data_IF_737330186869
#
_entry.id   IF_737330186869
#
_cell.length_a   1.000
_cell.length_b   1.000
_cell.length_c   1.000
_cell.angle_alpha   90.00
_cell.angle_beta   90.00
_cell.angle_gamma   90.00
#
_symmetry.space_group_name_H-M   'P 1'
#
loop_
_entity.id
_entity.type
_entity.pdbx_description
1 polymer ?
#
# COMPACT_ATOMS: atom_id res chain seq x y z
N UNK A 1 -14.35 24.31 11.79
CA UNK A 1 -12.58 24.29 11.20
C UNK A 1 -12.54 22.65 11.82
N UNK A 2 -12.41 22.04 10.22
CA UNK A 2 -12.34 20.33 10.85
C UNK A 2 -10.63 20.42 10.16
N UNK A 3 -10.23 19.83 11.49
CA UNK A 3 -8.75 18.98 11.37
C UNK A 3 -8.77 17.74 10.20
N UNK A 4 -7.86 18.68 9.00
CA UNK A 4 -7.04 17.83 8.46
C UNK A 4 -6.11 16.89 9.19
N UNK A 5 -6.90 15.25 9.11
CA UNK A 5 -6.30 14.03 9.28
C UNK A 5 -5.03 13.77 8.33
N UNK A 6 -4.30 13.70 8.39
CA UNK A 6 -2.73 13.16 7.12
C UNK A 6 -2.94 11.66 7.16
N UNK A 7 -2.32 11.65 5.70
CA UNK A 7 -2.61 10.13 5.19
C UNK A 7 -1.60 9.53 5.90
N UNK A 8 -0.54 9.71 6.90
CA UNK A 8 0.42 9.08 7.16
C UNK A 8 0.36 9.34 9.17
N UNK A 9 -0.60 10.26 9.34
CA UNK A 9 -0.94 10.07 11.19
C UNK A 9 -1.59 9.44 12.07
N UNK A 10 -2.42 8.28 11.32
CA UNK A 10 -3.07 7.64 11.92
C UNK A 10 -2.43 6.21 12.61
N UNK A 11 -1.75 6.48 13.75
CA UNK A 11 -1.16 5.47 14.60
C UNK A 11 -0.95 4.15 14.40
N UNK A 12 0.27 3.94 14.41
CA UNK A 12 0.97 2.67 13.96
C UNK A 12 0.69 2.08 15.18
N UNK A 13 -0.16 1.10 16.25
CA UNK A 13 0.24 0.79 16.91
C UNK A 13 0.06 -0.90 16.89
N UNK A 14 1.58 -1.01 17.18
CA UNK A 14 1.99 -2.61 17.08
C UNK A 14 2.68 -2.53 19.19
N UNK A 15 2.12 -2.68 19.93
CA UNK A 15 2.45 -3.09 21.16
C UNK A 15 4.04 -3.90 21.44
N UNK A 16 4.65 -2.72 20.78
CA UNK A 16 6.35 -3.24 21.81
C UNK A 16 6.81 -2.10 22.19
N UNK A 17 7.80 -2.44 23.47
CA UNK A 17 7.78 -1.14 24.20
C UNK A 17 8.34 0.13 24.14
N UNK A 18 7.64 0.92 24.81
CA UNK A 18 7.95 2.90 24.86
C UNK A 18 9.20 2.94 25.03
N UNK A 19 9.69 3.24 23.98
CA UNK A 19 10.45 4.88 23.59
C UNK A 19 10.70 5.33 21.75
N UNK A 20 9.96 5.62 21.13
CA UNK A 20 10.23 6.30 19.77
C UNK A 20 11.50 7.44 19.87
N UNK A 21 12.44 7.23 20.04
CA UNK A 21 13.05 8.70 20.26
C UNK A 21 12.84 9.78 19.79
N UNK A 22 12.49 10.79 20.39
CA UNK A 22 12.34 12.19 19.59
C UNK A 22 12.92 12.51 18.27
N UNK A 23 14.10 12.15 17.99
CA UNK A 23 14.40 11.71 16.77
C UNK A 23 13.81 11.23 15.86
N UNK A 24 13.29 10.10 16.12
CA UNK A 24 12.55 9.27 15.22
C UNK A 24 11.11 9.48 15.19
N UNK A 25 10.53 10.34 15.55
CA UNK A 25 9.23 10.86 15.52
C UNK A 25 9.38 12.11 14.35
N UNK A 26 10.40 12.56 14.64
CA UNK A 26 10.81 14.51 13.82
C UNK A 26 11.09 13.74 12.51
N UNK A 27 11.52 12.54 12.25
CA UNK A 27 12.08 11.99 11.05
C UNK A 27 10.85 11.55 10.45
N UNK A 28 10.00 10.57 11.25
CA UNK A 28 8.54 10.33 10.33
C UNK A 28 7.28 11.69 10.48
N UNK A 29 7.76 12.38 10.98
CA UNK A 29 6.40 13.95 10.64
C UNK A 29 7.33 14.59 9.54
N UNK A 30 8.57 14.46 9.73
CA UNK A 30 9.30 15.50 8.30
C UNK A 30 8.86 14.36 6.87
N UNK A 31 8.89 13.08 7.00
CA UNK A 31 8.62 12.41 5.63
C UNK A 31 7.10 12.55 5.11
N UNK A 32 6.46 12.65 5.81
CA UNK A 32 4.66 12.55 5.88
C UNK A 32 4.65 14.19 5.79
N UNK A 33 5.54 15.35 5.98
CA UNK A 33 5.06 16.38 5.59
C UNK A 33 5.74 16.58 3.78
N UNK A 34 6.81 15.91 3.36
CA UNK A 34 7.34 16.16 2.44
C UNK A 34 6.53 15.23 1.70
N UNK A 35 6.24 14.15 1.60
CA UNK A 35 5.00 13.16 1.15
C UNK A 35 3.68 14.19 0.40
N UNK A 36 3.39 14.44 1.62
CA UNK A 36 1.94 15.12 1.56
C UNK A 36 2.32 16.65 1.07
N UNK A 37 2.87 17.32 0.58
CA UNK A 37 3.43 18.13 -0.18
C UNK A 37 3.66 17.70 -1.05
N UNK A 38 4.15 16.52 -1.94
CA UNK A 38 4.61 16.10 -3.02
C UNK A 38 3.55 15.62 -3.62
N UNK A 39 2.80 14.96 -2.96
CA UNK A 39 1.18 14.76 -3.53
C UNK A 39 0.50 15.78 -3.68
N UNK A 40 -0.05 16.75 -3.00
CA UNK A 40 -0.57 17.86 -3.10
C UNK A 40 -0.22 19.35 -4.33
N UNK A 41 1.00 18.78 -4.32
CA UNK A 41 1.58 19.87 -5.58
C UNK A 41 1.21 19.18 -7.05
N UNK A 42 1.61 17.82 -7.11
CA UNK A 42 0.92 17.23 -8.54
C UNK A 42 -0.17 17.18 -8.33
N UNK A 43 -0.95 17.07 -7.69
CA UNK A 43 -2.47 17.56 -7.75
C UNK A 43 -3.04 18.54 -8.30
N UNK A 44 -2.33 19.20 -7.72
CA UNK A 44 -2.61 20.98 -8.18
C UNK A 44 -1.72 21.47 -9.57
N UNK A 45 -0.88 20.92 -9.91
CA UNK A 45 -0.14 20.65 -10.98
C UNK A 45 0.53 20.62 -12.34
N UNK A 46 -0.18 19.54 -11.80
CA UNK A 46 0.27 17.90 -12.69
C UNK A 46 2.19 17.78 -12.11
N UNK A 47 2.27 16.55 -12.64
CA UNK A 47 3.44 15.66 -12.70
C UNK A 47 4.52 16.63 -13.06
N UNK A 48 4.48 16.73 -13.92
CA UNK A 48 5.61 17.57 -15.39
C UNK A 48 5.74 18.50 -14.67
N UNK A 49 5.10 19.81 -14.11
CA UNK A 49 5.62 21.27 -13.36
C UNK A 49 5.98 21.01 -12.03
N UNK A 50 6.47 19.85 -11.33
CA UNK A 50 6.24 19.91 -10.15
C UNK A 50 7.96 19.96 -10.09
N UNK A 51 8.52 20.53 -8.81
CA UNK A 51 10.21 20.17 -8.69
C UNK A 51 10.65 19.78 -7.57
N UNK A 52 11.54 18.85 -6.88
CA UNK A 52 12.40 18.74 -5.52
C UNK A 52 12.27 20.22 -4.61
N UNK A 53 12.57 21.04 -5.50
CA UNK A 53 12.56 22.90 -4.76
C UNK A 53 11.38 23.06 -4.13
N UNK A 54 10.39 23.27 -5.32
CA UNK A 54 9.23 23.74 -4.85
C UNK A 54 8.63 22.38 -3.67
N UNK A 55 8.81 21.12 -3.84
CA UNK A 55 8.10 19.99 -2.64
C UNK A 55 8.93 20.87 -1.34
N UNK A 56 10.00 21.14 -1.47
CA UNK A 56 10.95 21.43 -0.21
C UNK A 56 10.40 22.70 0.43
N UNK A 57 9.88 23.65 -0.45
CA UNK A 57 9.73 24.97 -0.12
C UNK A 57 8.41 24.82 0.39
N UNK A 58 7.11 24.10 0.02
CA UNK A 58 5.66 23.57 0.67
C UNK A 58 5.57 22.84 2.11
N UNK A 59 6.77 22.17 1.53
CA UNK A 59 7.50 20.97 3.41
C UNK A 59 7.80 21.61 4.42
N UNK A 60 7.92 22.80 3.71
CA UNK A 60 8.74 23.67 4.93
C UNK A 60 10.34 23.57 5.45
N UNK A 61 11.06 22.99 4.42
CA UNK A 61 12.69 22.29 4.34
C UNK A 61 13.34 22.66 3.28
N UNK A 62 14.76 22.52 3.67
CA UNK A 62 15.44 22.84 2.70
C UNK A 62 15.76 21.27 1.72
N UNK A 63 16.23 21.75 0.45
CA UNK A 63 16.52 21.05 -1.10
C UNK A 63 17.57 19.56 -0.54
N UNK A 64 18.43 19.89 0.63
CA UNK A 64 19.50 19.00 1.13
C UNK A 64 18.63 18.22 2.59
N UNK A 65 17.48 18.72 3.37
CA UNK A 65 17.22 18.02 3.58
C UNK A 65 16.20 17.13 3.00
N UNK A 66 15.30 17.22 2.41
CA UNK A 66 14.34 16.64 1.10
C UNK A 66 15.65 15.12 0.53
N UNK A 67 16.55 15.15 0.09
CA UNK A 67 17.78 14.64 0.02
C UNK A 67 18.07 13.64 0.48
N UNK A 68 17.79 13.62 1.67
CA UNK A 68 18.44 12.80 3.14
C UNK A 68 16.94 12.14 3.43
N UNK A 69 15.82 11.99 2.77
CA UNK A 69 14.71 11.39 2.85
C UNK A 69 13.84 10.59 1.93
N UNK A 70 14.26 11.50 0.20
CA UNK A 70 14.19 11.08 -0.43
C UNK A 70 15.06 11.19 -1.67
N UNK A 71 15.52 10.42 -2.60
CA UNK A 71 16.44 10.46 -3.44
C UNK A 71 15.66 10.98 -5.24
N UNK A 72 14.78 11.26 -5.33
CA UNK A 72 14.12 12.28 -6.14
C UNK A 72 12.63 12.36 -5.83
N UNK A 73 11.78 13.16 -7.08
CA UNK A 73 10.36 13.48 -6.31
C UNK A 73 9.36 12.41 -6.80
N UNK A 74 9.75 11.08 -6.94
CA UNK A 74 8.91 10.05 -7.71
C UNK A 74 8.71 9.01 -5.81
N UNK A 75 9.68 9.39 -5.32
CA UNK A 75 10.17 8.08 -4.20
C UNK A 75 9.24 9.15 -3.07
N UNK A 76 9.10 10.21 -3.35
CA UNK A 76 8.51 10.96 -2.12
C UNK A 76 6.87 11.26 -2.60
N UNK A 77 6.23 10.51 -3.77
CA UNK A 77 4.60 10.19 -3.94
C UNK A 77 4.45 8.56 -3.17
N UNK A 78 5.71 8.17 -3.98
CA UNK A 78 5.44 6.21 -3.60
C UNK A 78 6.21 5.93 -2.91
N UNK A 79 5.27 6.27 -1.73
CA UNK A 79 6.02 5.05 -0.67
C UNK A 79 6.25 3.45 -0.69
N UNK A 80 7.14 3.36 0.67
CA UNK A 80 7.62 1.43 0.47
C UNK A 80 6.09 1.32 1.35
N UNK A 81 5.46 -0.13 0.64
CA UNK A 81 4.37 -0.72 1.50
C UNK A 81 4.59 -1.04 2.53
N UNK A 82 4.37 -1.31 4.33
CA UNK A 82 4.51 -2.21 4.59
C UNK A 82 4.68 -3.71 4.53
N UNK A 83 5.41 -4.13 5.24
CA UNK A 83 5.16 -5.76 5.16
C UNK A 83 3.49 -5.97 5.26
N UNK A 84 3.48 -7.41 5.13
CA UNK A 84 2.65 -7.94 5.78
C UNK A 84 3.13 -8.40 7.28
N UNK A 85 2.09 -8.32 7.93
CA UNK A 85 2.07 -9.01 9.50
C UNK A 85 1.96 -10.67 9.78
N UNK A 86 2.75 -11.04 9.85
CA UNK A 86 2.67 -12.40 9.80
C UNK A 86 1.81 -13.19 11.03
N UNK A 87 2.15 -12.36 12.21
CA UNK A 87 1.10 -12.24 13.15
C UNK A 87 -0.64 -12.54 13.01
N UNK A 88 -0.75 -10.90 12.47
CA UNK A 88 -1.95 -11.28 11.89
C UNK A 88 -2.72 -11.61 10.37
N UNK A 89 -1.67 -12.45 10.09
CA UNK A 89 -2.18 -13.50 8.93
C UNK A 89 -3.46 -14.42 9.61
N UNK A 90 -4.29 -14.58 8.56
CA UNK A 90 -4.99 -15.26 8.58
C UNK A 90 -4.39 -16.50 7.90
N UNK A 91 -3.68 -16.16 7.10
CA UNK A 91 -2.47 -17.42 6.42
C UNK A 91 -1.97 -18.37 7.00
N UNK A 92 -1.59 -17.48 8.04
CA UNK A 92 -0.72 -18.31 9.34
C UNK A 92 -1.88 -19.01 10.01
N UNK A 93 -3.04 -18.43 10.69
CA UNK A 93 -4.06 -18.70 11.96
C UNK A 93 -4.45 -20.25 11.59
N UNK A 94 -4.78 -20.39 10.37
CA UNK A 94 -5.64 -21.42 9.73
C UNK A 94 -5.12 -22.55 9.66
N UNK A 95 -4.05 -23.13 9.90
CA UNK A 95 -3.19 -24.53 10.50
C UNK A 95 -2.54 -24.34 8.64
N UNK A 96 -2.11 -25.82 8.22
CA UNK A 96 -1.39 -26.06 7.12
C UNK A 96 -3.03 -26.76 6.14
N UNK A 97 -2.60 -26.82 4.91
CA UNK A 97 -4.03 -27.15 3.93
C UNK A 97 -3.97 -26.20 2.60
N UNK A 98 -4.80 -26.57 2.13
CA UNK A 98 -5.39 -25.73 0.83
C UNK A 98 -7.05 -25.39 1.45
N UNK A 99 -7.78 -25.62 2.32
CA UNK A 99 -8.76 -25.27 2.65
C UNK A 99 -8.88 -23.81 3.25
N UNK A 100 -10.01 -23.52 2.57
CA UNK A 100 -9.89 -21.48 2.38
C UNK A 100 -8.92 -20.64 2.45
N UNK A 101 -7.95 -21.66 1.74
CA UNK A 101 -6.35 -20.63 0.91
C UNK A 101 -7.15 -19.88 0.42
N UNK A 102 -7.43 -19.45 -0.28
CA UNK A 102 -7.95 -18.45 -1.30
C UNK A 102 -8.91 -17.32 -0.38
N UNK A 103 -9.66 -17.16 0.07
CA UNK A 103 -10.27 -16.85 1.21
C UNK A 103 -9.38 -16.03 2.29
N UNK A 104 -8.35 -16.80 3.08
CA UNK A 104 -7.44 -16.83 3.99
C UNK A 104 -6.29 -15.27 3.91
N UNK A 105 -5.99 -15.87 2.22
CA UNK A 105 -4.45 -14.60 1.23
C UNK A 105 -5.55 -13.47 0.96
N UNK A 106 -7.24 -13.30 0.39
CA UNK A 106 -7.80 -12.32 0.23
C UNK A 106 -7.78 -11.97 1.38
N UNK A 107 -8.33 -12.39 2.94
CA UNK A 107 -8.77 -11.57 3.27
C UNK A 107 -7.14 -10.82 3.97
N UNK A 108 -6.58 -11.47 4.33
CA UNK A 108 -4.68 -11.02 4.76
C UNK A 108 -4.94 -9.75 3.88
N UNK A 109 -4.84 -9.26 2.75
CA UNK A 109 -4.92 -8.59 1.79
C UNK A 109 -5.50 -7.65 1.98
N UNK A 110 -6.72 -8.02 2.40
CA UNK A 110 -8.60 -6.72 2.20
C UNK A 110 -7.37 -6.09 3.79
N UNK A 111 -7.18 -6.65 4.91
CA UNK A 111 -6.97 -6.10 6.15
C UNK A 111 -6.19 -5.37 6.02
N UNK A 112 -4.77 -5.79 5.29
CA UNK A 112 -3.83 -4.84 5.00
C UNK A 112 -3.64 -3.50 4.56
N UNK A 113 -4.81 -3.35 3.28
CA UNK A 113 -5.27 -2.65 2.57
C UNK A 113 -6.32 -1.83 3.73
N UNK A 114 -6.90 -2.11 4.49
CA UNK A 114 -7.65 -1.47 5.89
C UNK A 114 -6.95 -0.87 6.36
N UNK A 115 -5.52 -1.58 7.09
CA UNK A 115 -4.98 -1.06 8.05
C UNK A 115 -4.35 0.35 7.51
N UNK A 116 -3.02 -0.09 6.10
CA UNK A 116 -2.68 1.14 6.26
C UNK A 116 -3.63 2.48 5.31
N UNK A 117 -4.98 2.17 4.61
CA UNK A 117 -5.67 3.49 4.50
C UNK A 117 -7.10 3.62 4.84
N UNK A 118 -7.32 3.21 5.89
CA UNK A 118 -8.41 3.55 6.48
C UNK A 118 -8.74 5.31 7.41
N UNK A 119 -7.29 5.64 7.06
CA UNK A 119 -7.70 7.65 7.27
C UNK A 119 -6.84 8.26 6.12
N UNK A 120 -6.94 7.56 5.01
CA UNK A 120 -5.93 8.07 4.20
C UNK A 120 -7.13 9.72 3.12
N UNK A 121 -7.05 10.79 3.56
CA UNK A 121 -7.48 11.83 2.94
C UNK A 121 -6.99 11.97 1.87
N UNK A 122 -7.61 11.95 0.86
CA UNK A 122 -7.32 11.89 -1.02
C UNK A 122 -6.79 11.23 -1.38
N UNK A 123 -6.84 9.58 -0.81
CA UNK A 123 -6.45 8.64 -1.68
C UNK A 123 -6.62 8.12 -2.67
N UNK A 124 -8.08 8.30 -2.90
CA UNK A 124 -8.15 8.35 -4.91
C UNK A 124 -7.51 9.11 -5.84
N UNK A 125 -7.10 10.23 -5.19
CA UNK A 125 -6.67 11.35 -6.11
C UNK A 125 -5.47 10.23 -6.02
N UNK A 126 -4.36 9.78 -4.76
CA UNK A 126 -3.20 9.65 -4.82
C UNK A 126 -3.08 8.38 -5.80
N UNK A 127 -4.15 7.53 -5.72
CA UNK A 127 -3.97 6.20 -6.23
C UNK A 127 -4.28 6.40 -7.85
N UNK A 128 -4.85 7.38 -8.25
CA UNK A 128 -5.38 7.45 -9.57
C UNK A 128 -4.17 8.30 -10.31
N UNK A 129 -3.40 9.38 -9.82
CA UNK A 129 -1.85 10.04 -9.95
C UNK A 129 -1.25 8.64 -10.19
N UNK A 130 -0.82 7.67 -9.09
CA UNK A 130 -0.01 6.11 -9.58
C UNK A 130 -0.80 5.31 -10.63
N UNK A 131 -1.70 5.34 -10.94
CA UNK A 131 -1.74 4.50 -12.23
C UNK A 131 -2.06 5.30 -13.64
N UNK A 132 -1.83 6.81 -13.49
CA UNK A 132 -2.27 7.34 -14.68
C UNK A 132 -0.39 7.97 -15.27
N UNK A 133 0.18 7.69 -14.05
CA UNK A 133 1.33 8.63 -14.22
C UNK A 133 2.55 7.22 -14.24
N UNK A 134 3.35 6.89 -15.82
CA UNK A 134 3.83 5.86 -15.79
C UNK A 134 5.20 5.61 -15.00
N UNK A 135 6.03 6.89 -14.68
CA UNK A 135 6.58 7.31 -13.47
C UNK A 135 7.03 6.53 -12.20
N UNK A 136 5.32 7.09 -11.66
CA UNK A 136 4.85 6.49 -10.44
C UNK A 136 4.65 5.25 -10.47
N UNK A 137 3.57 4.49 -11.49
CA UNK A 137 3.36 3.37 -11.88
C UNK A 137 4.44 1.75 -11.56
N UNK A 138 5.71 2.22 -12.57
CA UNK A 138 6.73 1.92 -12.24
C UNK A 138 7.76 2.00 -10.59
N UNK A 139 7.60 2.52 -9.84
CA UNK A 139 7.73 2.30 -8.57
C UNK A 139 7.13 1.52 -7.96
N UNK A 140 5.30 2.07 -8.24
CA UNK A 140 4.65 1.31 -7.54
C UNK A 140 4.40 -0.74 -7.78
N UNK A 141 4.92 -0.37 -9.04
CA UNK A 141 4.96 -2.50 -9.68
C UNK A 141 5.88 -2.80 -8.97
N UNK A 142 7.06 -2.17 -8.69
CA UNK A 142 8.07 -2.71 -7.77
C UNK A 142 8.24 -2.72 -6.26
N UNK A 143 7.38 -1.54 -5.86
CA UNK A 143 6.82 -2.13 -4.55
C UNK A 143 5.75 -3.51 -4.08
N UNK A 144 4.72 -3.33 -5.50
CA UNK A 144 3.78 -4.73 -5.00
C UNK A 144 4.70 -6.11 -5.22
N UNK A 145 5.77 -6.00 -6.15
CA UNK A 145 6.32 -7.31 -6.75
C UNK A 145 7.02 -7.99 -5.26
N UNK A 146 7.18 -6.69 -4.12
CA UNK A 146 8.17 -7.32 -3.43
C UNK A 146 6.76 -7.55 -2.21
N UNK A 147 5.97 -6.97 -1.63
CA UNK A 147 4.79 -7.38 -1.01
C UNK A 147 4.11 -8.97 -2.00
N UNK A 148 4.03 -9.05 -3.16
CA UNK A 148 4.18 -10.57 -3.80
C UNK A 148 5.06 -11.80 -3.33
N UNK A 149 6.59 -11.04 -2.99
CA UNK A 149 7.16 -12.18 -2.58
C UNK A 149 7.41 -12.51 -1.42
N UNK A 150 6.49 -11.65 -0.68
CA UNK A 150 5.95 -11.70 0.90
C UNK A 150 4.77 -12.92 0.95
N UNK A 151 4.29 -12.83 0.39
CA UNK A 151 2.44 -13.60 0.19
C UNK A 151 2.54 -14.75 -0.32
N UNK A 152 3.87 -15.12 -1.05
CA UNK A 152 4.50 -16.39 -1.89
C UNK A 152 4.91 -17.09 -0.97
N UNK A 153 5.99 -16.19 -0.10
CA UNK A 153 6.48 -17.21 1.45
C UNK A 153 5.48 -17.71 2.13
N UNK A 154 4.63 -16.78 2.54
CA UNK A 154 3.19 -17.10 3.45
C UNK A 154 2.53 -18.21 2.86
N UNK A 155 2.23 -18.01 1.72
CA UNK A 155 1.45 -19.57 1.13
C UNK A 155 2.03 -21.13 0.84
N UNK A 156 3.36 -20.63 0.52
CA UNK A 156 4.19 -21.61 0.72
C UNK A 156 4.03 -22.24 1.96
N UNK A 157 4.15 -21.92 3.00
CA UNK A 157 4.27 -21.83 4.34
C UNK A 157 3.23 -23.14 4.80
N UNK A 158 1.81 -22.28 4.76
CA UNK A 158 0.61 -22.67 4.71
C UNK A 158 0.31 -24.10 3.82
N UNK A 159 0.87 -24.12 2.33
CA UNK A 159 0.74 -25.15 1.55
C UNK A 159 1.64 -26.16 1.96
N UNK A 160 2.72 -26.10 2.76
CA UNK A 160 4.16 -27.21 2.97
C UNK A 160 4.85 -27.36 1.64
N UNK A 161 4.63 -26.33 0.65
CA UNK A 161 5.25 -26.42 -0.30
C UNK A 161 6.66 -25.43 -0.73
N UNK A 162 7.20 -25.80 -1.79
CA UNK A 162 8.46 -24.97 -2.05
C UNK A 162 8.14 -23.69 -3.26
N UNK A 163 8.58 -22.57 -2.41
CA UNK A 163 7.65 -20.98 -2.93
C UNK A 163 8.00 -20.77 -4.35
N UNK A 164 8.83 -21.74 -5.38
CA UNK A 164 8.67 -22.05 -6.72
C UNK A 164 7.65 -22.79 -7.36
N UNK A 165 7.12 -23.49 -6.81
CA UNK A 165 5.83 -24.29 -7.04
C UNK A 165 4.57 -23.36 -7.22
N UNK A 166 4.56 -23.98 -8.65
CA UNK A 166 3.46 -23.18 -9.79
C UNK A 166 1.97 -22.38 -8.94
N UNK A 167 1.90 -23.90 -7.90
CA UNK A 167 0.16 -23.71 -7.44
C UNK A 167 0.47 -21.92 -6.03
N UNK A 168 1.90 -22.06 -5.41
CA UNK A 168 1.92 -21.17 -4.31
C UNK A 168 2.04 -19.68 -5.75
N UNK A 169 2.46 -19.51 -6.87
CA UNK A 169 2.85 -18.71 -7.74
C UNK A 169 1.68 -18.25 -7.89
N UNK A 170 0.90 -18.84 -8.76
CA UNK A 170 -0.30 -18.72 -8.95
C UNK A 170 -1.62 -18.32 -8.36
N UNK A 171 -1.68 -18.78 -7.12
CA UNK A 171 -2.65 -18.16 -5.88
C UNK A 171 -1.93 -16.21 -5.59
N UNK A 172 -1.06 -16.50 -5.81
CA UNK A 172 -0.17 -15.18 -4.97
C UNK A 172 -0.85 -14.44 -6.42
N UNK A 173 -0.12 -14.71 -7.35
CA UNK A 173 -0.23 -13.06 -8.46
C UNK A 173 -2.01 -13.30 -8.83
N UNK A 174 -2.94 -14.74 -8.81
CA UNK A 174 -4.17 -14.02 -8.94
C UNK A 174 -4.91 -13.49 -8.19
N UNK A 175 -4.64 -13.01 -6.84
CA UNK A 175 -4.88 -12.31 -5.71
C UNK A 175 -4.46 -11.14 -5.45
N UNK A 176 -3.32 -10.89 -5.76
CA UNK A 176 -2.77 -9.36 -6.23
C UNK A 176 -3.38 -8.96 -7.40
N UNK A 177 -3.28 -9.56 -8.59
CA UNK A 177 -4.13 -9.20 -9.52
C UNK A 177 -5.40 -8.56 -9.28
N UNK A 178 -6.18 -9.23 -8.77
CA UNK A 178 -7.44 -8.84 -8.24
C UNK A 178 -8.01 -7.92 -7.75
N UNK A 179 -6.84 -7.88 -6.37
CA UNK A 179 -6.37 -6.60 -5.29
C UNK A 179 -6.69 -5.22 -6.12
N UNK A 180 -5.46 -4.93 -7.35
CA UNK A 180 -4.72 -3.91 -8.32
C UNK A 180 -6.14 -3.72 -9.08
N UNK A 181 -6.98 -4.70 -9.56
CA UNK A 181 -7.91 -4.82 -10.04
C UNK A 181 -9.25 -3.70 -9.62
N UNK A 182 -9.59 -3.93 -8.14
CA UNK A 182 -10.10 -3.05 -7.25
C UNK A 182 -9.67 -1.96 -7.09
N UNK A 183 -8.15 -2.01 -6.64
CA UNK A 183 -7.88 -0.45 -6.58
C UNK A 183 -8.40 0.49 -7.71
N UNK A 184 -7.74 -0.35 -8.65
CA UNK A 184 -7.53 0.93 -9.77
C UNK A 184 -9.13 1.66 -10.40
N UNK A 185 -10.15 0.30 -10.12
CA UNK A 185 -11.72 0.80 -10.00
C UNK A 185 -12.23 1.54 -9.10
N UNK A 186 -11.27 1.35 -7.59
CA UNK A 186 -12.14 2.36 -6.67
C UNK A 186 -11.17 3.93 -6.98
N UNK A 187 -10.42 4.03 -7.50
CA UNK A 187 -9.83 5.59 -7.61
C UNK A 187 -10.25 5.58 -8.42
N UNK A 188 -10.93 5.22 -9.53
CA UNK A 188 -11.74 6.42 -10.51
C UNK A 188 -13.02 6.44 -10.41
N UNK A 189 -13.73 5.75 -9.24
CA UNK A 189 -15.26 5.91 -8.83
C UNK A 189 -14.82 5.69 -6.82
N UNK A 190 -14.58 6.54 -6.11
CA UNK A 190 -14.02 6.58 -4.75
C UNK A 190 -15.47 6.51 -3.97
N UNK A 191 -16.81 7.33 -4.62
CA UNK A 191 -18.01 7.80 -4.28
C UNK A 191 -19.13 6.17 -4.19
N UNK A 192 -18.66 5.94 -5.23
CA UNK A 192 -19.58 4.21 -5.13
C UNK A 192 -19.04 3.53 -3.72
N UNK A 193 -17.99 3.03 -3.03
CA UNK A 193 -18.06 2.58 -1.88
C UNK A 193 -16.41 2.96 -1.45
N UNK A 194 -15.98 2.25 -0.32
CA UNK A 194 -15.29 1.61 0.58
C UNK A 194 -14.22 1.13 -0.71
N UNK A 195 -12.81 1.43 -0.75
CA UNK A 195 -11.83 0.89 -1.27
C UNK A 195 -11.76 -0.75 -0.86
N UNK A 196 -11.95 -1.00 0.32
CA UNK A 196 -11.51 -2.36 0.87
C UNK A 196 -13.07 -3.15 0.14
N UNK A 197 -13.83 -2.63 0.00
CA UNK A 197 -15.22 -3.25 -0.58
C UNK A 197 -15.03 -3.39 -1.97
N UNK A 198 -14.77 -2.66 -2.67
CA UNK A 198 -14.46 -3.08 -4.42
C UNK A 198 -13.29 -3.99 -4.26
N UNK A 199 -12.15 -3.78 -3.19
CA UNK A 199 -11.28 -4.94 -3.88
C UNK A 199 -11.29 -6.34 -3.38
N UNK A 200 -12.98 -6.66 -2.11
CA UNK A 200 -13.49 -7.73 -1.78
C UNK A 200 -14.18 -8.14 -2.69
N UNK A 201 -14.71 -7.28 -3.33
CA UNK A 201 -15.78 -7.89 -4.80
C UNK A 201 -15.38 -8.55 -5.85
N UNK A 202 -13.80 -7.87 -5.98
CA UNK A 202 -12.97 -8.19 -6.93
C UNK A 202 -12.41 -9.33 -6.84
N UNK A 203 -12.20 -9.65 -5.44
CA UNK A 203 -11.28 -10.97 -5.00
C UNK A 203 -12.55 -11.84 -5.05
N UNK A 204 -13.56 -11.97 -4.84
CA UNK A 204 -14.47 -12.84 -4.65
C UNK A 204 -14.83 -13.50 -6.04
N UNK A 205 -14.88 -13.53 -7.20
CA UNK A 205 -14.44 -13.36 -8.43
C UNK A 205 -13.86 -14.78 -8.56
N UNK A 206 -12.88 -14.75 -7.70
CA UNK A 206 -11.93 -16.23 -7.58
C UNK A 206 -12.67 -17.39 -7.15
N UNK A 207 -13.42 -17.15 -6.38
CA UNK A 207 -14.36 -18.10 -5.72
C UNK A 207 -15.01 -19.08 -6.85
N UNK A 208 -15.76 -18.72 -7.71
CA UNK A 208 -16.76 -19.24 -8.90
C UNK A 208 -15.71 -20.00 -9.44
N UNK A 209 -14.30 -19.77 -9.77
CA UNK A 209 -14.15 -20.55 -10.78
C UNK A 209 -12.91 -21.62 -10.57
N UNK A 210 -13.00 -21.93 -9.56
CA UNK A 210 -12.57 -23.21 -8.67
C UNK A 210 -13.62 -24.36 -9.23
N UNK A 211 -14.82 -23.89 -9.50
CA UNK A 211 -15.83 -25.05 -9.73
C UNK A 211 -15.85 -25.46 -11.21
N UNK A 212 -15.51 -24.68 -11.89
CA UNK A 212 -15.39 -25.10 -13.61
C UNK A 212 -14.35 -25.90 -14.27
#
# INVERSE_FOLDING_TARGET
MARKVCIVCNDFRVDAPQVSSLRERRRRETEAAIHRAAVELIAEQGYDAVTVPMISERAGVCVRTFFNYFPNKETSVVLPFPPFDPALSAVVRSGPGAERLMADVAELVINHIEVHTANSVGLATLLRMICEIPELLRLHTAELAELETQLVELIAQRLQLPSDDRRVEVVASAVMATANTGIQRWSRDPEAGSLSDEVRRCVSLLEPLQHL
#
